data_IF_169345789695
#
_entry.id   IF_169345789695
#
_cell.length_a   1.000
_cell.length_b   1.000
_cell.length_c   1.000
_cell.angle_alpha   90.00
_cell.angle_beta   90.00
_cell.angle_gamma   90.00
#
_symmetry.space_group_name_H-M   'P 1'
#
loop_
_entity.id
_entity.type
_entity.pdbx_description
1 polymer ?
#
# COMPACT_ATOMS: atom_id res chain seq x y z
N UNK A 1 3.17 8.97 -19.06
CA UNK A 1 3.17 9.30 -20.57
C UNK A 1 2.04 10.32 -21.43
N UNK A 2 1.06 10.02 -20.69
CA UNK A 2 0.08 11.41 -21.20
C UNK A 2 0.95 12.89 -20.79
N UNK A 3 1.81 13.15 -19.42
CA UNK A 3 2.24 14.01 -19.60
C UNK A 3 3.27 14.91 -20.85
N UNK A 4 4.11 13.64 -21.01
CA UNK A 4 5.22 13.31 -22.10
C UNK A 4 4.32 14.05 -23.49
N UNK A 5 3.25 13.34 -23.53
CA UNK A 5 2.76 13.42 -24.52
C UNK A 5 1.87 14.66 -25.18
N UNK A 6 1.66 15.28 -24.08
CA UNK A 6 1.34 17.07 -24.26
C UNK A 6 2.75 18.21 -24.69
N UNK A 7 3.82 17.29 -24.39
CA UNK A 7 5.20 18.23 -24.81
C UNK A 7 5.98 17.69 -26.06
N UNK A 8 5.62 16.72 -26.21
CA UNK A 8 6.64 15.92 -27.35
C UNK A 8 5.55 14.40 -27.92
N UNK A 9 5.71 14.69 -29.43
CA UNK A 9 4.25 13.61 -30.26
C UNK A 9 5.80 12.51 -30.38
N UNK A 10 6.65 12.16 -30.13
CA UNK A 10 7.93 11.11 -30.07
C UNK A 10 7.61 10.10 -29.39
N UNK A 11 7.47 8.64 -30.11
CA UNK A 11 7.08 7.92 -29.86
C UNK A 11 8.15 7.32 -28.74
N UNK A 12 9.71 7.05 -29.18
CA UNK A 12 10.64 6.37 -28.69
C UNK A 12 11.02 7.47 -26.88
N UNK A 13 10.86 9.16 -27.18
CA UNK A 13 10.64 9.78 -26.05
C UNK A 13 9.45 8.97 -25.28
N UNK A 14 7.93 9.17 -25.08
CA UNK A 14 6.94 8.16 -24.82
C UNK A 14 7.07 7.06 -24.54
N UNK A 15 8.17 6.09 -24.74
CA UNK A 15 8.77 4.55 -24.47
C UNK A 15 9.33 4.73 -23.57
N UNK A 16 10.21 5.46 -23.27
CA UNK A 16 11.04 5.80 -22.25
C UNK A 16 10.77 5.92 -20.91
N UNK A 17 9.91 7.10 -21.16
CA UNK A 17 9.33 7.90 -20.15
C UNK A 17 8.80 7.20 -19.45
N UNK A 18 7.42 6.37 -20.47
CA UNK A 18 6.72 5.51 -19.75
C UNK A 18 7.18 3.88 -19.02
N UNK A 19 8.47 3.71 -19.46
CA UNK A 19 9.47 2.28 -19.16
C UNK A 19 9.81 2.78 -17.56
N UNK A 20 10.42 3.79 -17.48
CA UNK A 20 10.75 4.41 -16.70
C UNK A 20 10.04 4.74 -15.37
N UNK A 21 9.05 5.11 -16.15
CA UNK A 21 7.94 5.72 -14.67
C UNK A 21 7.61 4.75 -14.13
N UNK A 22 7.27 3.30 -15.16
CA UNK A 22 6.29 2.05 -15.07
C UNK A 22 7.57 1.09 -14.01
N UNK A 23 8.70 1.04 -13.86
CA UNK A 23 9.53 0.30 -12.88
C UNK A 23 9.55 1.14 -11.87
N UNK A 24 10.12 2.69 -11.94
CA UNK A 24 9.77 3.30 -10.55
C UNK A 24 8.96 3.60 -9.64
N UNK A 25 7.33 3.36 -10.13
CA UNK A 25 6.18 3.44 -9.38
C UNK A 25 6.56 1.84 -8.86
N UNK A 26 6.37 0.66 -9.67
CA UNK A 26 6.36 -0.83 -9.35
C UNK A 26 7.31 -0.50 -7.75
N UNK A 27 8.50 0.01 -8.06
CA UNK A 27 9.32 -0.10 -6.70
C UNK A 27 9.06 0.73 -5.91
N UNK A 28 7.99 1.98 -5.92
CA UNK A 28 7.53 2.81 -5.49
C UNK A 28 6.64 2.16 -4.27
N UNK A 29 5.65 1.53 -4.81
CA UNK A 29 4.78 0.80 -4.10
C UNK A 29 5.30 -0.46 -3.12
N UNK A 30 6.36 -0.99 -4.20
CA UNK A 30 7.10 -2.03 -3.13
C UNK A 30 7.51 -1.37 -1.89
N UNK A 31 8.44 -0.71 -2.33
CA UNK A 31 9.26 0.36 -0.78
C UNK A 31 8.06 0.82 0.01
N UNK A 32 7.47 1.34 -0.63
CA UNK A 32 6.54 1.66 0.57
C UNK A 32 5.33 1.16 0.96
N UNK A 33 5.06 0.40 0.68
CA UNK A 33 4.13 -1.05 1.26
C UNK A 33 5.02 -2.22 2.47
N UNK A 34 6.46 -2.21 1.83
CA UNK A 34 7.13 -2.69 2.95
C UNK A 34 7.08 -1.92 4.11
N UNK A 35 7.61 -0.66 3.79
CA UNK A 35 8.22 0.33 4.93
C UNK A 35 6.91 0.64 6.05
N UNK A 36 5.15 0.19 5.37
CA UNK A 36 4.13 0.81 6.16
C UNK A 36 4.12 -0.79 7.02
N UNK A 37 3.91 -1.88 6.42
CA UNK A 37 3.72 -3.26 7.09
C UNK A 37 4.64 -3.56 7.53
N UNK A 38 6.06 -3.05 7.37
CA UNK A 38 6.63 -3.34 8.57
C UNK A 38 6.39 -2.43 10.23
N UNK A 39 6.50 -1.37 9.69
CA UNK A 39 6.05 -0.45 10.74
C UNK A 39 4.68 -0.85 11.96
N UNK A 40 3.67 -1.53 11.23
CA UNK A 40 2.58 -2.16 11.62
C UNK A 40 3.19 -2.93 12.45
N UNK A 41 4.12 -4.45 12.09
CA UNK A 41 4.52 -5.36 12.87
C UNK A 41 5.41 -4.84 14.00
N UNK A 42 6.22 -3.79 13.90
CA UNK A 42 6.90 -3.29 14.84
C UNK A 42 6.04 -2.68 15.91
N UNK A 43 4.74 -2.47 15.69
CA UNK A 43 4.05 -1.64 15.92
C UNK A 43 3.20 -2.84 17.13
N UNK A 44 2.62 -3.73 16.63
CA UNK A 44 2.00 -4.73 16.99
C UNK A 44 3.40 -5.69 18.16
N UNK A 45 4.35 -5.85 17.55
CA UNK A 45 5.12 -6.71 18.58
C UNK A 45 5.41 -5.55 19.87
N UNK A 46 5.71 -4.69 19.55
CA UNK A 46 5.83 -3.56 20.64
C UNK A 46 4.61 -3.78 21.73
N UNK A 47 3.43 -3.98 21.11
CA UNK A 47 2.25 -3.66 21.95
C UNK A 47 2.44 -5.47 23.01
N UNK A 48 2.72 -6.49 21.79
CA UNK A 48 2.77 -7.77 22.16
C UNK A 48 3.51 -7.82 23.87
N UNK A 49 4.32 -6.69 23.59
CA UNK A 49 5.57 -7.00 24.50
C UNK A 49 5.70 -5.97 25.99
N UNK A 50 4.73 -4.91 25.78
CA UNK A 50 3.96 -4.15 26.51
C UNK A 50 2.85 -4.65 27.18
N UNK A 51 2.02 -5.57 26.76
CA UNK A 51 0.97 -6.55 27.24
C UNK A 51 1.60 -7.34 28.52
N UNK A 52 2.40 -8.50 27.76
CA UNK A 52 3.52 -9.25 29.00
C UNK A 52 4.02 -8.62 29.92
N UNK A 53 4.24 -7.80 29.72
CA UNK A 53 4.70 -6.93 31.19
C UNK A 53 3.82 -6.66 31.70
N UNK A 54 2.61 -6.09 31.37
CA UNK A 54 1.86 -5.80 32.12
C UNK A 54 0.86 -6.87 33.21
N UNK A 55 0.77 -7.48 31.99
CA UNK A 55 0.45 -9.07 32.65
C UNK A 55 1.12 -9.67 34.05
N UNK A 56 2.26 -9.48 33.59
CA UNK A 56 3.41 -10.35 34.77
C UNK A 56 3.42 -9.39 35.77
N UNK A 57 3.25 -8.31 35.66
CA UNK A 57 2.87 -7.09 36.93
C UNK A 57 1.51 -7.69 37.88
N UNK A 58 0.54 -7.78 37.20
CA UNK A 58 -0.57 -7.93 37.32
C UNK A 58 -0.92 -8.72 38.10
N UNK A 59 -0.58 -10.37 37.32
CA UNK A 59 -0.18 -11.88 38.45
C UNK A 59 0.31 -11.84 39.37
N UNK A 60 1.34 -11.03 39.65
CA UNK A 60 2.53 -10.98 40.95
C UNK A 60 1.55 -10.28 42.12
N UNK A 61 0.75 -9.34 41.62
CA UNK A 61 -0.11 -8.64 42.78
C UNK A 61 -0.82 -9.01 42.79
N UNK A 62 -1.29 -10.12 41.93
CA UNK A 62 -2.89 -10.93 42.38
C UNK A 62 -2.56 -12.18 43.29
N UNK A 63 -0.97 -12.54 43.23
CA UNK A 63 -0.63 -13.85 43.65
C UNK A 63 0.05 -13.32 45.27
N UNK A 64 0.82 -12.39 45.36
CA UNK A 64 0.81 -11.23 46.50
C UNK A 64 -0.12 -11.42 47.50
N UNK A 65 -1.22 -10.48 47.10
CA UNK A 65 -2.52 -10.05 47.86
C UNK A 65 -3.44 -11.29 47.98
N UNK A 66 -3.04 -12.57 47.58
CA UNK A 66 -3.25 -14.32 47.85
C UNK A 66 -2.53 -14.89 49.13
N UNK A 67 -1.52 -14.00 49.20
CA UNK A 67 -0.69 -14.31 50.31
C UNK A 67 0.78 -15.18 50.16
N UNK A 68 1.04 -15.33 48.54
CA UNK A 68 2.86 -15.61 48.11
C UNK A 68 3.71 -14.05 48.79
N UNK A 69 4.75 -14.50 49.05
CA UNK A 69 5.82 -13.72 48.71
C UNK A 69 6.43 -13.31 47.56
N UNK A 70 6.51 -12.09 47.29
CA UNK A 70 6.75 -11.54 46.26
C UNK A 70 7.90 -12.12 45.22
N UNK A 71 8.98 -12.65 45.60
CA UNK A 71 9.68 -13.22 44.63
C UNK A 71 8.82 -14.64 44.42
N UNK A 72 8.46 -15.64 45.21
CA UNK A 72 7.39 -16.54 44.35
C UNK A 72 6.20 -16.43 43.55
N UNK A 73 5.84 -14.99 43.99
CA UNK A 73 4.30 -15.17 43.16
C UNK A 73 4.68 -14.32 41.64
N UNK A 74 6.22 -13.90 41.62
CA UNK A 74 6.75 -13.35 40.70
C UNK A 74 7.05 -14.87 39.44
N UNK A 75 7.59 -15.37 40.57
CA UNK A 75 8.29 -17.16 39.16
C UNK A 75 6.91 -17.53 39.40
N UNK A 76 5.67 -17.58 39.91
CA UNK A 76 4.44 -18.31 39.49
C UNK A 76 3.64 -17.47 38.54
N UNK A 77 3.88 -16.29 38.79
CA UNK A 77 3.30 -15.25 37.82
C UNK A 77 3.69 -15.32 36.05
N UNK A 78 5.74 -15.22 36.26
CA UNK A 78 6.34 -15.82 35.09
C UNK A 78 5.93 -17.25 34.56
N UNK A 79 5.79 -18.36 35.11
CA UNK A 79 5.16 -20.10 34.91
C UNK A 79 4.03 -19.82 34.10
N UNK A 80 3.09 -18.85 34.63
CA UNK A 80 1.56 -19.08 33.97
C UNK A 80 1.64 -17.72 32.64
N UNK A 81 2.26 -16.77 33.01
CA UNK A 81 2.35 -16.46 31.73
C UNK A 81 2.57 -16.90 30.44
N UNK A 82 4.10 -17.52 30.85
CA UNK A 82 4.38 -18.44 29.52
C UNK A 82 3.86 -19.27 28.84
N UNK A 83 2.37 -19.86 29.16
CA UNK A 83 1.60 -20.68 28.90
C UNK A 83 0.45 -19.84 27.74
N UNK A 84 0.36 -19.61 27.27
CA UNK A 84 -1.05 -19.16 26.25
C UNK A 84 -1.77 -18.13 26.63
N UNK A 85 -1.68 -17.50 27.56
CA UNK A 85 -2.01 -16.03 28.22
C UNK A 85 -2.30 -15.25 27.20
N UNK A 86 -1.05 -14.87 26.91
CA UNK A 86 -0.47 -13.68 26.10
C UNK A 86 -1.02 -13.77 24.66
N UNK A 87 -1.69 -15.02 24.12
CA UNK A 87 -2.02 -15.25 23.00
C UNK A 87 -3.31 -14.60 22.78
N UNK A 88 -4.18 -15.14 23.79
CA UNK A 88 -5.49 -14.80 24.28
C UNK A 88 -5.78 -13.15 24.55
N UNK A 89 -5.13 -12.47 25.11
CA UNK A 89 -5.30 -11.46 25.57
C UNK A 89 -4.70 -10.26 24.22
N UNK A 90 -3.99 -10.56 23.43
CA UNK A 90 -3.39 -10.04 22.49
C UNK A 90 -4.74 -10.25 21.08
N UNK A 91 -5.19 -11.32 20.95
CA UNK A 91 -6.27 -11.49 20.19
C UNK A 91 -7.81 -10.67 20.62
N UNK A 92 -7.71 -11.26 22.20
CA UNK A 92 -9.14 -10.50 23.04
C UNK A 92 -9.34 -8.90 22.66
N UNK A 93 -7.94 -8.39 23.12
CA UNK A 93 -7.89 -7.09 23.59
C UNK A 93 -7.23 -6.15 22.59
N UNK A 94 -6.59 -6.66 21.90
CA UNK A 94 -5.57 -5.35 20.69
C UNK A 94 -5.95 -6.36 19.47
N UNK A 95 -6.95 -7.17 19.53
CA UNK A 95 -7.39 -7.84 18.20
C UNK A 95 -6.44 -8.30 17.13
N UNK A 96 -4.56 -8.52 18.08
CA UNK A 96 -3.74 -8.90 17.12
C UNK A 96 -3.46 -10.91 16.99
N UNK A 97 -3.66 -11.24 15.81
CA UNK A 97 -3.41 -13.02 15.86
C UNK A 97 -1.60 -12.91 15.52
N UNK A 98 -1.28 -13.73 16.99
CA UNK A 98 0.17 -13.70 16.81
C UNK A 98 0.42 -14.89 15.51
N UNK A 99 -0.23 -15.55 15.26
CA UNK A 99 -0.09 -16.51 14.08
C UNK A 99 -0.05 -15.60 12.66
N UNK A 100 -0.87 -14.80 12.73
CA UNK A 100 -0.91 -13.68 11.47
C UNK A 100 -0.57 -12.37 11.67
N UNK A 101 0.58 -12.14 11.98
CA UNK A 101 1.16 -11.05 11.86
C UNK A 101 1.48 -10.62 10.67
N UNK A 102 1.31 -9.15 10.49
CA UNK A 102 1.82 -8.70 9.27
C UNK A 102 2.76 -9.01 8.42
N UNK A 103 2.72 -9.13 7.31
CA UNK A 103 4.37 -9.77 6.71
C UNK A 103 4.63 -8.69 5.64
N UNK A 104 5.60 -7.97 5.73
CA UNK A 104 5.87 -6.42 5.18
C UNK A 104 6.47 -7.03 3.83
N UNK A 105 7.20 -8.38 3.54
CA UNK A 105 7.72 -8.50 2.29
C UNK A 105 6.25 -8.86 1.12
N UNK A 106 5.62 -10.05 1.63
CA UNK A 106 4.48 -10.56 1.48
C UNK A 106 3.89 -9.27 0.98
N UNK A 107 3.17 -7.94 1.45
CA UNK A 107 2.64 -7.24 0.81
C UNK A 107 3.39 -6.02 0.09
N UNK A 108 4.87 -6.16 0.24
CA UNK A 108 5.68 -4.94 -1.05
C UNK A 108 5.74 -5.86 -2.30
N UNK A 109 5.64 -7.73 -2.46
CA UNK A 109 5.70 -7.96 -3.46
C UNK A 109 4.19 -8.27 -4.31
N UNK A 110 3.08 -7.95 -3.00
CA UNK A 110 1.71 -8.42 -4.11
C UNK A 110 1.71 -7.00 -4.41
N UNK A 111 1.72 -5.76 -3.71
CA UNK A 111 1.19 -4.34 -4.21
C UNK A 111 2.27 -3.41 -5.79
N UNK A 112 3.87 -4.82 -5.67
CA UNK A 112 4.46 -4.31 -7.12
C UNK A 112 3.89 -4.83 -8.19
N UNK A 113 3.42 -6.28 -7.94
CA UNK A 113 2.68 -7.24 -8.73
C UNK A 113 1.56 -6.68 -9.15
N UNK A 114 0.74 -6.32 -8.23
CA UNK A 114 -0.80 -5.72 -8.39
C UNK A 114 -0.37 -4.35 -9.67
N UNK A 115 0.51 -3.47 -8.81
CA UNK A 115 0.83 -2.25 -9.80
C UNK A 115 1.01 -2.21 -11.56
N UNK A 116 2.10 -3.27 -11.55
CA UNK A 116 2.81 -3.80 -12.43
C UNK A 116 1.72 -3.92 -13.74
N UNK A 117 0.89 -5.11 -13.15
CA UNK A 117 -0.69 -5.68 -14.03
C UNK A 117 -1.43 -4.23 -14.62
N UNK A 118 -1.83 -3.63 -13.39
CA UNK A 118 -2.19 -2.78 -13.82
C UNK A 118 -2.02 -1.69 -14.43
N UNK A 119 -0.74 -1.32 -14.33
CA UNK A 119 0.04 -0.58 -15.78
C UNK A 119 0.94 -0.85 -17.14
N UNK A 120 0.42 -1.97 -17.35
CA UNK A 120 0.61 -2.76 -18.70
C UNK A 120 0.03 -2.45 -19.45
N UNK A 121 -1.13 -2.49 -19.33
CA UNK A 121 -2.14 -2.39 -20.08
C UNK A 121 -2.23 -0.45 -21.16
N UNK A 122 -2.10 0.24 -20.21
CA UNK A 122 -2.16 1.70 -20.68
C UNK A 122 -0.87 1.61 -21.27
N UNK A 123 0.39 1.24 -20.69
CA UNK A 123 1.62 1.01 -21.50
C UNK A 123 1.85 1.00 -22.78
N UNK A 124 1.57 -0.81 -22.89
CA UNK A 124 1.28 -1.50 -24.32
C UNK A 124 0.62 -0.40 -25.25
N UNK A 125 -0.17 0.31 -25.29
CA UNK A 125 -1.15 1.07 -25.98
C UNK A 125 -0.14 2.24 -26.24
N UNK A 126 0.15 2.39 -25.05
CA UNK A 126 1.21 4.12 -25.54
C UNK A 126 2.48 3.68 -26.28
N UNK A 127 2.79 2.26 -26.13
CA UNK A 127 4.48 1.97 -26.85
C UNK A 127 4.09 1.39 -28.11
N UNK A 128 2.81 0.59 -28.98
CA UNK A 128 2.89 0.23 -29.95
C UNK A 128 1.83 1.34 -30.92
N UNK A 129 1.85 2.00 -30.51
CA UNK A 129 0.45 2.86 -31.23
C UNK A 129 1.30 4.35 -31.89
N UNK A 130 1.90 3.88 -33.27
CA UNK A 130 1.92 5.14 -34.20
C UNK A 130 1.22 6.62 -34.30
N UNK A 131 0.54 6.50 -34.38
CA UNK A 131 -0.59 7.47 -34.21
C UNK A 131 -0.77 8.19 -33.28
N UNK A 132 0.21 9.62 -32.94
CA UNK A 132 -0.23 10.45 -31.80
C UNK A 132 -1.46 10.49 -30.87
N UNK A 133 -2.54 10.86 -31.70
CA UNK A 133 -4.02 11.30 -31.06
C UNK A 133 -4.43 10.16 -30.95
N UNK A 134 -4.59 8.61 -31.55
CA UNK A 134 -5.10 7.44 -31.81
C UNK A 134 -4.06 7.19 -29.63
N UNK A 135 -3.06 6.92 -29.91
CA UNK A 135 -2.45 6.59 -28.84
C UNK A 135 -2.60 7.22 -27.76
N UNK A 136 -2.59 8.50 -27.29
CA UNK A 136 -3.19 9.32 -26.44
C UNK A 136 -4.55 9.17 -25.92
N UNK A 137 -5.45 9.27 -26.87
CA UNK A 137 -7.13 9.13 -26.81
C UNK A 137 -6.78 7.14 -25.92
N UNK A 138 -6.08 6.47 -26.45
CA UNK A 138 -6.26 4.93 -25.92
C UNK A 138 -5.56 4.72 -24.61
N UNK A 139 -4.60 5.42 -24.67
CA UNK A 139 -3.73 5.61 -22.76
C UNK A 139 -4.68 6.44 -22.20
N UNK A 140 -5.25 7.27 -22.12
CA UNK A 140 -6.09 7.77 -21.17
C UNK A 140 -7.57 6.68 -20.97
N UNK A 141 -8.30 6.80 -22.46
CA UNK A 141 -9.16 5.42 -22.03
C UNK A 141 -8.98 4.40 -21.15
N UNK A 142 -8.04 3.82 -21.41
CA UNK A 142 -7.94 2.46 -20.86
C UNK A 142 -7.23 3.03 -19.41
N UNK A 143 -6.39 4.07 -19.09
CA UNK A 143 -6.26 4.20 -17.56
C UNK A 143 -7.33 4.53 -16.76
N UNK A 144 -8.71 5.75 -17.54
CA UNK A 144 -9.75 4.89 -16.66
C UNK A 144 -10.43 4.27 -16.51
N UNK A 145 -10.75 3.27 -17.52
CA UNK A 145 -11.22 1.84 -17.31
C UNK A 145 -10.83 1.10 -15.76
N UNK A 146 -9.00 1.09 -16.34
CA UNK A 146 -8.28 0.18 -15.28
C UNK A 146 -8.71 1.20 -13.73
N UNK A 147 -8.58 2.37 -13.74
CA UNK A 147 -9.00 3.10 -11.98
C UNK A 147 -10.56 3.22 -12.16
N UNK A 148 -11.22 3.08 -12.88
CA UNK A 148 -12.77 2.03 -12.78
C UNK A 148 -12.71 0.76 -11.99
N UNK A 149 -12.80 0.40 -12.72
CA UNK A 149 -11.91 -1.10 -12.35
C UNK A 149 -11.26 -1.49 -11.02
N UNK A 150 -10.08 -0.83 -11.04
CA UNK A 150 -9.95 -0.77 -9.54
C UNK A 150 -9.97 -0.37 -8.44
N UNK A 151 -11.22 1.00 -8.61
CA UNK A 151 -11.43 1.58 -7.53
C UNK A 151 -13.36 0.90 -7.33
N UNK A 152 -13.74 0.33 -8.06
CA UNK A 152 -14.93 -0.53 -7.50
C UNK A 152 -14.27 -1.73 -7.05
N UNK A 153 -13.15 -2.46 -7.24
CA UNK A 153 -12.62 -3.75 -6.53
C UNK A 153 -12.06 -3.03 -5.00
N UNK A 154 -11.70 -2.49 -4.87
CA UNK A 154 -10.91 -1.32 -3.76
C UNK A 154 -12.15 -1.39 -2.65
N UNK A 155 -12.98 -0.33 -3.59
CA UNK A 155 -14.23 -0.65 -2.48
C UNK A 155 -15.19 -1.59 -2.31
N UNK A 156 -15.44 -2.49 -2.83
CA UNK A 156 -16.03 -4.19 -2.86
C UNK A 156 -15.33 -4.65 -1.56
N UNK A 157 -14.18 -4.57 -1.42
CA UNK A 157 -13.38 -5.06 -0.62
C UNK A 157 -13.13 -4.27 0.96
N UNK A 158 -13.13 -2.95 0.76
CA UNK A 158 -13.09 -1.85 1.45
C UNK A 158 -14.36 -1.96 2.55
N UNK A 159 -15.24 -2.52 2.00
CA UNK A 159 -17.12 -2.37 2.36
C UNK A 159 -17.08 -1.04 2.40
N UNK A 160 -17.36 -0.20 1.43
CA UNK A 160 -17.25 1.25 1.49
C UNK A 160 -18.28 0.72 -0.39
N UNK A 161 -19.34 1.65 -0.11
CA UNK A 161 -20.34 2.10 -1.68
C UNK A 161 -19.55 2.17 -2.20
N UNK A 162 -19.55 1.22 -3.77
CA UNK A 162 -18.64 0.51 -4.80
C UNK A 162 -18.45 1.36 -5.78
N UNK A 163 -19.57 2.68 -6.32
CA UNK A 163 -19.38 3.73 -6.74
C UNK A 163 -18.51 4.80 -6.77
N UNK A 164 -18.85 5.23 -5.22
CA UNK A 164 -17.94 6.28 -4.48
C UNK A 164 -16.62 6.28 -4.91
N UNK A 165 -15.96 5.06 -4.17
CA UNK A 165 -14.42 4.49 -4.49
C UNK A 165 -14.30 4.85 -5.60
N UNK A 166 -14.68 4.35 -6.88
CA UNK A 166 -14.90 3.84 -7.91
C UNK A 166 -14.80 5.62 -8.67
N UNK A 167 -15.70 6.40 -8.27
CA UNK A 167 -15.28 7.84 -8.65
C UNK A 167 -14.22 8.60 -8.06
N UNK A 168 -14.02 8.34 -7.20
CA UNK A 168 -12.31 8.80 -6.23
C UNK A 168 -11.79 8.75 -7.09
N UNK A 169 -11.41 7.14 -7.44
CA UNK A 169 -9.73 6.54 -7.78
C UNK A 169 -10.17 7.43 -9.25
N UNK A 170 -11.29 7.71 -10.05
CA UNK A 170 -11.22 7.67 -11.34
C UNK A 170 -10.94 9.26 -11.34
N UNK A 171 -11.56 10.35 -10.37
CA UNK A 171 -11.67 11.74 -10.43
C UNK A 171 -10.28 12.46 -10.75
N UNK A 172 -9.53 11.58 -9.16
CA UNK A 172 -8.03 11.73 -8.82
C UNK A 172 -7.01 11.66 -10.02
N UNK A 173 -7.71 10.75 -10.46
CA UNK A 173 -6.55 9.90 -11.65
C UNK A 173 -6.78 10.57 -12.87
N UNK A 174 -7.64 11.17 -13.60
CA UNK A 174 -8.00 11.89 -14.36
C UNK A 174 -7.27 13.30 -14.26
N UNK A 175 -7.60 13.98 -13.12
CA UNK A 175 -6.94 15.40 -12.65
C UNK A 175 -5.84 15.26 -12.77
N UNK A 176 -4.87 14.37 -12.21
CA UNK A 176 -3.22 13.85 -12.60
C UNK A 176 -2.79 13.76 -13.88
N UNK A 177 -3.97 13.17 -14.91
CA UNK A 177 -3.79 12.97 -16.11
C UNK A 177 -3.12 14.52 -17.16
N UNK A 178 -4.36 15.46 -16.71
CA UNK A 178 -4.76 16.58 -17.04
C UNK A 178 -3.72 17.48 -16.27
N UNK A 179 -3.35 17.29 -15.28
CA UNK A 179 -2.37 18.15 -14.90
C UNK A 179 -0.84 17.84 -15.50
N UNK A 180 -0.49 16.78 -15.54
CA UNK A 180 0.39 16.57 -15.93
C UNK A 180 0.83 16.81 -17.73
N UNK A 181 0.09 16.26 -18.26
CA UNK A 181 -0.49 16.96 -19.65
C UNK A 181 -0.42 18.73 -19.61
N UNK A 182 -0.84 19.20 -19.12
CA UNK A 182 -0.36 20.87 -19.05
C UNK A 182 0.63 21.43 -18.74
N UNK A 183 1.55 20.50 -17.30
CA UNK A 183 2.99 20.65 -17.22
C UNK A 183 3.78 20.14 -18.41
N UNK A 184 3.74 19.50 -19.36
CA UNK A 184 4.51 18.84 -20.47
C UNK A 184 3.94 20.15 -21.59
N UNK A 185 2.65 19.96 -22.28
CA UNK A 185 2.56 21.32 -23.17
C UNK A 185 3.32 22.67 -22.45
N UNK A 186 3.21 23.03 -21.29
CA UNK A 186 4.13 24.34 -21.12
C UNK A 186 5.19 24.39 -21.15
N UNK A 187 6.20 23.19 -20.89
CA UNK A 187 7.47 22.85 -21.17
C UNK A 187 8.22 22.75 -22.55
N UNK A 188 7.10 22.25 -23.24
CA UNK A 188 7.39 22.19 -24.79
C UNK A 188 7.20 23.73 -25.56
N UNK A 189 6.10 24.19 -24.92
CA UNK A 189 6.04 25.61 -25.87
C UNK A 189 7.01 26.53 -25.72
N UNK A 190 7.79 26.51 -24.19
CA UNK A 190 9.21 27.09 -23.88
C UNK A 190 10.27 27.35 -24.38
N UNK A 191 10.45 26.05 -25.44
CA UNK A 191 11.74 25.25 -26.14
C UNK A 191 12.43 24.33 -25.31
N UNK A 192 12.08 24.15 -23.86
CA UNK A 192 12.97 23.26 -22.96
C UNK A 192 12.94 21.66 -23.64
N UNK A 193 12.53 21.57 -24.36
CA UNK A 193 12.26 19.61 -24.55
C UNK A 193 11.95 19.92 -26.38
N UNK A 194 12.60 20.35 -27.35
CA UNK A 194 12.35 20.12 -28.51
C UNK A 194 13.07 19.29 -29.61
#
# INVERSE_FOLDING_TARGET
>A
MVGVGGGSSELATMRLAGVAAWIAGALSMACGEYISVASQRDTEEADIEKERQQQLKELTEIYVKRGLDRPLARIVAEQLTEKDVIRAHARDELGIDLDQLANPLQAALVSSIAFTAGAMIPLLAGSFIRNTNVRLGLVVALSVVGLAFFGLMGSVLGGVKPIIGALRVVIGGCLAMAITYGVGRGLSSNGAVA
#
